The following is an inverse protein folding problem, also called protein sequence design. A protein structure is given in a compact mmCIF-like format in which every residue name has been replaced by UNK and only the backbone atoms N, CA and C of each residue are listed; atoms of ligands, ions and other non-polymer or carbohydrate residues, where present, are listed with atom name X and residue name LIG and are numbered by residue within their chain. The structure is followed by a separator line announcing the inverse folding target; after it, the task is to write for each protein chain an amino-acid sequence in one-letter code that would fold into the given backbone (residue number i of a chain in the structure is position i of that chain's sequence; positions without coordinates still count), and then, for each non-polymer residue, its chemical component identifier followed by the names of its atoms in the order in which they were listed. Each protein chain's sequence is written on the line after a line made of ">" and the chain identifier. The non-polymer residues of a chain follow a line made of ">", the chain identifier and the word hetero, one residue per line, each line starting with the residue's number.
data_IF_529121796209
#
_entry.id   IF_529121796209
#
_cell.length_a   1.000
_cell.length_b   1.000
_cell.length_c   1.000
_cell.angle_alpha   90.00
_cell.angle_beta   90.00
_cell.angle_gamma   90.00
#
_symmetry.space_group_name_H-M   'P 1'
#
loop_
_entity.id
_entity.type
_entity.pdbx_description
1 polymer ?
#
# COMPACT_ATOMS: atom_id res chain seq x y z
N UNK A 1 -19.58 0.68 8.91
CA UNK A 1 -19.24 -0.21 8.11
C UNK A 1 -17.82 0.75 7.56
N UNK A 2 -16.64 -0.39 7.81
CA UNK A 2 -15.38 0.37 7.88
C UNK A 2 -14.98 0.10 5.97
N UNK A 3 -14.41 1.22 5.58
CA UNK A 3 -14.08 1.05 4.43
C UNK A 3 -12.65 0.29 4.10
N UNK A 4 -12.68 -0.36 2.84
CA UNK A 4 -11.63 -1.61 2.40
C UNK A 4 -10.55 -0.23 1.36
N UNK A 5 -9.78 -0.05 1.30
CA UNK A 5 -8.61 0.61 0.43
C UNK A 5 -8.11 -0.54 -0.08
N UNK A 6 -8.12 -0.69 -1.19
CA UNK A 6 -6.34 -1.40 -1.96
C UNK A 6 -5.51 -0.28 -2.23
N UNK A 7 -4.10 0.03 -1.85
CA UNK A 7 -3.11 0.54 -1.32
C UNK A 7 -1.98 -0.27 -2.50
N UNK A 8 -1.75 0.76 -3.52
CA UNK A 8 -0.36 0.91 -4.26
C UNK A 8 0.96 1.37 -3.60
N UNK A 9 2.04 1.06 -2.99
CA UNK A 9 3.48 1.37 -3.02
C UNK A 9 4.23 1.09 -3.78
N UNK A 10 4.68 2.25 -4.92
CA UNK A 10 5.15 2.02 -6.39
C UNK A 10 6.78 2.41 -5.81
N UNK A 11 7.28 1.27 -4.79
CA UNK A 11 8.77 1.40 -4.56
C UNK A 11 9.01 0.17 -3.71
N UNK A 12 10.08 -1.23 -4.08
CA UNK A 12 9.91 -2.10 -3.19
C UNK A 12 10.94 -1.63 -2.35
N UNK A 13 12.00 -0.76 -2.25
CA UNK A 13 13.48 -0.71 -1.64
C UNK A 13 12.95 -0.84 -0.35
N UNK A 14 13.75 -1.58 0.37
CA UNK A 14 14.10 -1.99 2.04
C UNK A 14 13.69 -0.19 2.86
N UNK A 15 14.14 0.82 2.40
CA UNK A 15 13.90 2.06 3.06
C UNK A 15 12.98 3.25 2.21
N UNK A 16 11.95 2.55 2.01
CA UNK A 16 11.34 3.16 0.98
C UNK A 16 10.29 4.56 1.73
N UNK A 17 11.13 5.81 1.54
CA UNK A 17 10.06 6.73 2.13
C UNK A 17 8.31 6.75 1.75
N UNK A 18 7.97 6.12 1.06
CA UNK A 18 6.59 6.23 0.68
C UNK A 18 5.63 4.81 0.87
N UNK A 19 6.55 3.81 1.57
CA UNK A 19 6.20 2.81 2.15
C UNK A 19 5.89 3.54 3.60
N UNK A 20 7.13 4.14 4.37
CA UNK A 20 6.80 5.05 5.26
C UNK A 20 5.53 5.89 5.52
N UNK A 21 5.39 6.30 4.41
CA UNK A 21 4.14 7.24 4.62
C UNK A 21 2.86 6.29 4.51
N UNK A 22 2.86 5.74 3.72
CA UNK A 22 1.87 4.38 3.59
C UNK A 22 1.17 4.61 5.37
N UNK A 23 2.54 3.63 6.17
CA UNK A 23 2.28 3.14 7.00
C UNK A 23 1.73 4.33 8.48
N UNK A 24 2.00 5.39 8.24
CA UNK A 24 1.90 6.96 8.48
C UNK A 24 0.05 7.16 8.33
N UNK A 25 -0.40 6.86 7.26
CA UNK A 25 -1.57 7.20 6.59
C UNK A 25 -2.64 5.97 7.24
N UNK A 26 -2.52 4.78 7.30
CA UNK A 26 -2.71 4.19 7.73
C UNK A 26 -3.47 4.35 8.91
N UNK A 27 -2.19 4.35 10.21
CA UNK A 27 -2.60 4.89 11.41
C UNK A 27 -3.35 6.20 11.61
N UNK A 28 -3.26 7.44 10.58
CA UNK A 28 -4.64 8.57 10.74
C UNK A 28 -5.60 8.06 10.16
N UNK A 29 -5.81 6.56 9.66
CA UNK A 29 -7.31 6.02 8.73
C UNK A 29 -7.47 5.33 10.02
N UNK A 30 -6.82 4.68 10.96
CA UNK A 30 -7.41 4.05 11.84
C UNK A 30 -9.01 4.19 11.94
N UNK A 31 -10.01 2.97 12.42
CA UNK A 31 -11.54 3.34 12.70
C UNK A 31 -12.22 3.53 11.36
N UNK A 32 -11.57 4.19 10.38
CA UNK A 32 -11.68 4.52 9.00
C UNK A 32 -11.95 4.13 8.12
N UNK A 33 -10.84 3.34 7.66
CA UNK A 33 -10.45 3.06 6.57
C UNK A 33 -9.30 1.49 7.03
N UNK A 34 -9.92 0.47 6.47
CA UNK A 34 -9.47 -1.05 6.27
C UNK A 34 -8.31 -0.63 5.45
N UNK A 35 -6.64 -1.03 5.14
CA UNK A 35 -5.94 -0.88 4.03
C UNK A 35 -5.07 -2.22 3.55
N UNK A 36 -5.63 -2.61 2.52
CA UNK A 36 -5.05 -3.62 2.11
C UNK A 36 -3.45 -3.58 0.75
N UNK A 37 -2.64 -4.07 1.32
CA UNK A 37 -1.40 -3.70 0.25
C UNK A 37 -1.78 -4.45 -0.55
N UNK A 38 -1.66 -3.87 -2.05
CA UNK A 38 -1.01 -4.95 -3.15
C UNK A 38 0.73 -4.79 -3.55
N UNK A 39 1.09 -6.25 -3.70
CA UNK A 39 2.64 -6.62 -3.65
C UNK A 39 2.35 -6.57 -5.39
N UNK A 40 2.36 -4.88 -5.93
CA UNK A 40 2.92 -5.08 -7.38
C UNK A 40 4.17 -5.35 -7.67
N UNK A 41 4.95 -5.74 -7.03
CA UNK A 41 6.28 -6.25 -7.17
C UNK A 41 6.10 -7.68 -7.81
N UNK A 42 5.33 -8.64 -7.44
CA UNK A 42 4.92 -9.75 -7.86
C UNK A 42 3.93 -10.36 -9.23
N UNK A 43 3.85 -9.02 -9.49
CA UNK A 43 3.48 -8.82 -10.92
C UNK A 43 3.93 -8.97 -12.47
N UNK A 44 4.54 -9.96 -12.87
CA UNK A 44 4.41 -9.99 -14.58
C UNK A 44 4.75 -8.66 -15.22
N UNK A 45 5.61 -8.36 -15.75
CA UNK A 45 5.41 -7.33 -17.00
C UNK A 45 4.44 -7.98 -18.11
N UNK A 46 3.83 -6.84 -18.15
CA UNK A 46 3.22 -7.07 -19.16
C UNK A 46 3.41 -7.37 -21.13
N UNK A 47 2.87 -8.50 -21.77
CA UNK A 47 3.18 -9.26 -22.73
C UNK A 47 5.23 -9.44 -22.74
N UNK A 48 5.37 -9.58 -21.62
CA UNK A 48 6.82 -10.76 -21.41
C UNK A 48 6.41 -12.57 -21.74
#
# INVERSE_FOLDING_TARGET
>A
MVKTVAVMVGSLRKESINHKLMKALQKLADGRLQFHLLHIGDLPHYDD
#
